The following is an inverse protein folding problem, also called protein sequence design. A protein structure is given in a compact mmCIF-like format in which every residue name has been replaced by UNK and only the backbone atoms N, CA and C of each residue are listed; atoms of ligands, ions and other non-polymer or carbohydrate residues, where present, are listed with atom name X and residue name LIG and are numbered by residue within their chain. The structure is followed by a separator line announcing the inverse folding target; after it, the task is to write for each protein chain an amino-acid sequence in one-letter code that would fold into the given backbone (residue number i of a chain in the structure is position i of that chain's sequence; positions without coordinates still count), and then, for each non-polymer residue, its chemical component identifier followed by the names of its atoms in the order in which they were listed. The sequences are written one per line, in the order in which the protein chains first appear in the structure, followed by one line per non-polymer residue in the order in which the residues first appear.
data_IF_281224467389
#
_entry.id   IF_281224467389
#
_cell.length_a   1.000
_cell.length_b   1.000
_cell.length_c   1.000
_cell.angle_alpha   90.00
_cell.angle_beta   90.00
_cell.angle_gamma   90.00
#
_symmetry.space_group_name_H-M   'P 1'
#
loop_
_entity.id
_entity.type
_entity.pdbx_description
1 polymer ?
#
# COMPACT_ATOMS: atom_id res chain seq x y z
N UNK A 1 48.87 -20.73 33.67
CA UNK A 1 48.16 -20.21 32.86
C UNK A 1 47.02 -20.07 32.78
N UNK A 2 46.19 -20.12 32.66
CA UNK A 2 44.33 -20.08 32.47
C UNK A 2 45.01 -19.29 30.89
N UNK A 3 43.42 -20.25 30.36
CA UNK A 3 43.05 -19.27 28.52
C UNK A 3 41.72 -20.46 28.54
N UNK A 4 40.92 -20.79 29.71
CA UNK A 4 39.99 -21.61 29.29
C UNK A 4 38.92 -21.18 29.81
N UNK A 5 38.34 -20.11 30.28
CA UNK A 5 37.63 -19.23 30.40
C UNK A 5 36.61 -17.94 30.02
N UNK A 6 36.97 -17.56 28.66
CA UNK A 6 36.80 -16.58 28.32
C UNK A 6 35.56 -16.43 26.69
N UNK A 7 35.86 -18.05 26.16
CA UNK A 7 35.36 -18.05 24.97
C UNK A 7 33.94 -18.13 24.99
N UNK A 8 33.25 -18.86 25.64
CA UNK A 8 31.90 -19.88 25.92
C UNK A 8 31.12 -18.82 26.34
N UNK A 9 31.41 -17.92 27.18
CA UNK A 9 30.65 -16.67 27.66
C UNK A 9 30.16 -15.24 26.63
N UNK A 10 31.20 -15.39 25.86
CA UNK A 10 30.98 -14.49 24.40
C UNK A 10 30.20 -15.12 23.39
N UNK A 11 29.81 -16.34 23.34
CA UNK A 11 28.99 -16.91 22.13
C UNK A 11 27.71 -16.54 22.86
N UNK A 12 27.10 -17.25 23.61
CA UNK A 12 25.75 -17.19 25.14
C UNK A 12 25.35 -15.69 24.55
N UNK A 13 26.08 -15.01 25.16
CA UNK A 13 25.56 -13.65 25.12
C UNK A 13 25.01 -12.94 23.51
N UNK A 14 25.45 -13.52 22.78
CA UNK A 14 25.04 -13.20 21.09
C UNK A 14 23.82 -13.78 20.75
N UNK A 15 23.18 -14.80 21.05
CA UNK A 15 22.13 -15.23 21.05
C UNK A 15 20.75 -14.96 21.91
N UNK A 16 21.11 -14.53 23.12
CA UNK A 16 20.52 -13.76 24.28
C UNK A 16 19.77 -12.37 23.97
N UNK A 17 21.41 -12.24 23.00
CA UNK A 17 20.80 -10.43 22.47
C UNK A 17 19.95 -10.65 21.08
N UNK A 18 20.05 -11.67 20.06
CA UNK A 18 19.47 -11.94 19.36
C UNK A 18 18.09 -12.25 19.29
N UNK A 19 17.68 -12.55 20.00
CA UNK A 19 16.39 -13.02 20.23
C UNK A 19 15.80 -12.40 21.04
N UNK A 20 16.00 -10.76 21.75
CA UNK A 20 15.34 -9.54 22.17
C UNK A 20 14.78 -8.73 20.84
N UNK A 21 14.99 -8.97 19.63
CA UNK A 21 14.27 -8.13 18.58
C UNK A 21 13.69 -9.11 17.12
N UNK A 22 13.13 -9.76 17.64
CA UNK A 22 12.29 -10.54 16.92
C UNK A 22 10.78 -9.98 17.04
N UNK A 23 10.73 -8.52 16.49
CA UNK A 23 9.71 -7.79 16.58
C UNK A 23 8.72 -8.61 15.95
N UNK A 24 7.16 -9.08 16.27
CA UNK A 24 6.59 -9.51 14.78
C UNK A 24 6.14 -8.58 14.39
N UNK A 25 6.26 -8.07 13.07
CA UNK A 25 5.52 -7.68 11.98
C UNK A 25 4.26 -7.06 12.36
N UNK A 26 3.41 -7.92 13.03
CA UNK A 26 2.03 -8.16 13.28
C UNK A 26 1.36 -7.33 14.32
N UNK A 27 2.82 -7.33 15.26
CA UNK A 27 2.46 -6.88 16.55
C UNK A 27 3.27 -5.45 16.44
N UNK A 28 3.39 -4.25 15.41
CA UNK A 28 3.97 -3.17 15.22
C UNK A 28 2.71 -2.17 15.79
N UNK A 29 3.22 -0.87 16.04
CA UNK A 29 2.05 -0.14 16.15
C UNK A 29 1.39 0.28 14.46
N UNK A 30 -0.07 0.82 15.06
CA UNK A 30 -1.07 0.63 13.63
C UNK A 30 -0.40 1.55 12.62
N UNK A 31 0.10 2.74 13.36
CA UNK A 31 0.88 4.14 12.60
C UNK A 31 2.09 3.74 12.01
N UNK A 32 2.66 2.98 12.82
CA UNK A 32 4.48 2.78 11.99
C UNK A 32 4.28 1.63 11.06
N UNK A 33 3.08 0.79 10.66
CA UNK A 33 2.55 -0.07 9.80
C UNK A 33 2.03 0.84 8.13
N UNK A 34 1.27 1.59 8.62
CA UNK A 34 0.53 2.56 8.01
C UNK A 34 1.74 3.48 6.98
N UNK A 35 3.21 3.79 8.03
CA UNK A 35 4.04 4.40 7.24
C UNK A 35 5.18 3.61 6.60
N UNK A 36 5.57 2.36 6.64
CA UNK A 36 5.62 1.48 6.01
C UNK A 36 5.07 1.05 4.38
N UNK A 37 3.28 1.02 4.54
CA UNK A 37 2.36 0.50 3.69
C UNK A 37 2.54 1.55 2.96
N UNK A 38 2.34 3.01 3.47
CA UNK A 38 2.55 4.06 2.27
C UNK A 38 3.51 4.65 1.42
N UNK A 39 4.96 3.78 1.91
CA UNK A 39 6.03 3.79 1.07
C UNK A 39 6.04 2.53 -0.28
N UNK A 40 5.57 1.90 -0.19
CA UNK A 40 4.91 0.36 -1.26
C UNK A 40 4.71 1.22 -2.21
N UNK A 41 4.76 0.05 -3.34
CA UNK A 41 3.94 0.19 -4.98
C UNK A 41 2.48 0.37 -4.58
N UNK A 42 1.67 0.88 -5.04
CA UNK A 42 0.28 1.02 -5.19
C UNK A 42 -0.30 -0.91 -5.44
N UNK A 43 0.71 -1.71 -6.40
CA UNK A 43 0.53 -2.70 -6.75
C UNK A 43 0.27 -3.72 -5.53
N UNK A 44 1.22 -3.63 -4.65
CA UNK A 44 1.63 -4.24 -3.41
C UNK A 44 0.71 -3.83 -2.32
N UNK A 45 0.13 -2.81 -2.35
CA UNK A 45 -1.03 -2.38 -1.74
C UNK A 45 -2.34 -3.00 -1.75
N UNK A 46 -2.47 -2.99 -3.37
CA UNK A 46 -3.61 -3.65 -3.63
C UNK A 46 -3.67 -5.42 -3.65
N UNK A 47 -2.43 -6.31 -3.86
CA UNK A 47 -2.35 -7.81 -3.83
C UNK A 47 -2.12 -8.54 -2.73
N UNK A 48 -0.84 -7.64 -2.55
CA UNK A 48 0.20 -8.41 -1.79
C UNK A 48 -0.05 -8.15 0.14
N UNK A 49 0.18 -7.06 0.31
CA UNK A 49 -0.31 -6.52 1.60
C UNK A 49 -1.48 -7.28 2.33
N UNK A 50 -2.52 -7.22 1.65
CA UNK A 50 -4.18 -7.90 2.32
C UNK A 50 -3.80 -9.24 2.35
N UNK A 51 -2.82 -9.83 2.01
CA UNK A 51 -2.52 -11.32 2.21
C UNK A 51 -1.69 -11.54 3.21
N UNK A 52 -0.43 -10.69 3.66
CA UNK A 52 0.05 -10.80 4.91
C UNK A 52 -0.63 -11.39 6.05
N UNK A 53 -0.94 -10.46 6.43
CA UNK A 53 -1.92 -10.68 7.96
C UNK A 53 -2.86 -9.55 7.79
N UNK A 54 -3.79 -9.71 9.16
CA UNK A 54 -4.86 -8.81 9.25
C UNK A 54 -4.38 -7.40 9.72
N UNK A 55 -3.23 -7.53 10.62
CA UNK A 55 -2.48 -6.03 11.05
C UNK A 55 -2.44 -5.04 9.52
N UNK A 56 -1.79 -5.72 8.83
CA UNK A 56 -0.94 -5.25 7.45
C UNK A 56 -2.47 -4.67 6.61
N UNK A 57 -3.16 -6.16 6.45
CA UNK A 57 -4.89 -5.32 5.51
C UNK A 57 -5.15 -4.25 6.33
N UNK A 58 -5.30 -4.29 7.73
CA UNK A 58 -5.64 -3.21 8.36
C UNK A 58 -5.28 -1.73 8.08
N UNK A 59 -4.09 -1.66 8.27
CA UNK A 59 -3.28 -0.86 8.00
C UNK A 59 -2.97 0.23 6.45
N UNK A 60 -3.52 -0.85 5.77
CA UNK A 60 -3.56 -1.04 3.74
C UNK A 60 -4.87 0.07 3.61
N UNK A 61 -5.56 0.07 4.44
CA UNK A 61 -7.09 0.09 4.11
C UNK A 61 -6.77 2.28 4.85
N UNK A 62 -5.61 2.52 5.48
CA UNK A 62 -5.24 3.62 5.84
C UNK A 62 -5.34 4.90 4.48
N UNK A 63 -6.38 5.83 4.70
CA UNK A 63 -6.09 6.88 3.65
C UNK A 63 -4.78 7.22 3.18
N UNK A 64 -4.20 7.43 3.92
CA UNK A 64 -2.46 7.67 3.95
C UNK A 64 -1.91 7.06 3.02
N UNK A 65 -2.05 5.89 2.81
CA UNK A 65 -1.33 4.93 2.08
C UNK A 65 -1.80 4.93 0.85
N UNK A 66 -2.84 6.07 0.54
CA UNK A 66 -3.31 6.51 -1.11
C UNK A 66 -3.06 7.92 -1.70
N UNK A 67 -2.50 8.52 -0.82
CA UNK A 67 -2.24 9.55 -1.29
C UNK A 67 -1.85 10.07 -2.88
N UNK A 68 -0.54 8.67 -2.60
CA UNK A 68 -0.01 9.29 -4.41
C UNK A 68 0.08 7.43 -5.13
N UNK A 69 -0.88 6.92 -6.23
CA UNK A 69 -0.62 5.83 -6.67
C UNK A 69 -0.66 5.84 -8.20
N UNK A 70 0.53 4.99 -8.50
CA UNK A 70 0.73 4.57 -9.80
C UNK A 70 0.36 3.13 -10.38
N UNK A 71 -0.77 3.28 -11.12
CA UNK A 71 -1.70 2.43 -11.37
C UNK A 71 -1.51 1.62 -13.32
N UNK A 72 -0.24 2.88 -13.72
CA UNK A 72 0.10 2.56 -14.92
C UNK A 72 0.91 0.94 -15.57
N UNK A 73 1.66 0.43 -15.17
CA UNK A 73 1.90 -0.76 -14.69
C UNK A 73 1.07 -1.96 -14.68
N UNK A 74 -0.15 -1.97 -13.15
CA UNK A 74 -0.92 -2.42 -12.94
C UNK A 74 -2.48 -2.43 -14.23
N UNK A 75 -2.60 -1.03 -14.87
CA UNK A 75 -3.35 -1.00 -16.02
C UNK A 75 -2.43 -1.83 -17.47
N UNK A 76 -1.33 -1.82 -17.70
CA UNK A 76 -0.82 -2.26 -18.51
C UNK A 76 -0.62 -4.22 -18.81
N UNK A 77 -0.59 -4.71 -16.96
CA UNK A 77 -0.93 -5.79 -17.07
C UNK A 77 -2.45 -6.56 -17.42
N UNK A 78 -3.37 -5.47 -17.18
CA UNK A 78 -4.90 -5.87 -17.19
C UNK A 78 -5.44 -5.68 -18.66
N UNK A 79 -4.42 -5.09 -19.73
CA UNK A 79 -4.25 -4.95 -21.10
C UNK A 79 -3.76 -6.22 -21.86
N UNK A 80 -2.69 -6.86 -21.31
CA UNK A 80 -2.50 -8.42 -21.88
C UNK A 80 -3.30 -9.51 -21.98
N UNK A 81 -4.82 -8.91 -21.06
CA UNK A 81 -6.16 -9.96 -20.53
C UNK A 81 -6.91 -9.18 -21.80
N UNK A 82 -6.98 -7.95 -22.40
CA UNK A 82 -7.86 -7.25 -22.97
C UNK A 82 -8.07 -7.90 -24.58
N UNK A 83 -7.23 -8.88 -24.55
CA UNK A 83 -8.04 -9.06 -26.24
C UNK A 83 -9.01 -9.69 -26.52
N UNK A 84 -10.11 -9.92 -25.65
CA UNK A 84 -11.54 -10.48 -25.57
C UNK A 84 -12.44 -10.00 -24.77
N UNK A 85 -12.04 -9.13 -23.78
CA UNK A 85 -13.60 -8.63 -23.10
C UNK A 85 -13.10 -7.28 -21.90
N UNK A 86 -13.86 -6.57 -21.72
CA UNK A 86 -13.82 -5.59 -20.65
C UNK A 86 -13.44 -4.92 -20.00
N UNK A 87 -11.33 -5.01 -20.48
CA UNK A 87 -10.77 -4.48 -19.03
C UNK A 87 -10.58 -2.86 -19.26
N UNK A 88 -11.41 -2.40 -19.90
CA UNK A 88 -11.82 -0.92 -19.25
C UNK A 88 -12.64 -0.84 -18.35
N UNK A 89 -13.56 -1.53 -17.80
CA UNK A 89 -14.45 -1.73 -16.60
C UNK A 89 -14.13 -2.08 -15.35
N UNK A 90 -13.01 -2.92 -15.64
CA UNK A 90 -11.62 -3.14 -14.39
C UNK A 90 -11.13 -2.05 -14.19
N UNK A 91 -10.65 -1.49 -14.43
CA UNK A 91 -9.47 0.02 -14.75
C UNK A 91 -10.68 1.08 -13.87
N UNK A 92 -12.10 1.44 -14.26
CA UNK A 92 -12.63 2.32 -14.06
C UNK A 92 -12.79 1.97 -12.16
N UNK A 93 -13.45 0.48 -11.75
CA UNK A 93 -13.28 -0.20 -10.51
C UNK A 93 -12.52 0.00 -9.80
N UNK A 94 -11.24 -0.42 -10.36
CA UNK A 94 -9.92 -0.31 -9.55
C UNK A 94 -9.84 1.32 -9.19
N UNK A 95 -10.13 2.40 -10.19
CA UNK A 95 -10.32 4.07 -9.87
C UNK A 95 -10.87 4.43 -8.74
N UNK A 96 -12.06 3.69 -8.78
CA UNK A 96 -12.79 4.40 -7.78
C UNK A 96 -12.70 3.49 -6.77
N UNK A 97 -12.22 2.49 -6.44
CA UNK A 97 -11.88 1.88 -5.11
C UNK A 97 -10.74 2.70 -4.46
N UNK A 98 -9.88 3.66 -5.33
CA UNK A 98 -8.53 3.60 -5.15
C UNK A 98 -8.99 5.12 -4.30
N UNK A 99 -9.96 6.41 -5.11
CA UNK A 99 -10.66 7.21 -4.42
C UNK A 99 -11.28 7.03 -3.74
N UNK A 100 -12.41 6.22 -3.77
CA UNK A 100 -13.00 5.78 -2.50
C UNK A 100 -12.18 5.41 -1.11
N UNK A 101 -10.92 4.89 -0.90
CA UNK A 101 -10.03 4.40 0.16
C UNK A 101 -8.99 5.71 0.22
N UNK A 102 -8.99 6.91 -0.72
CA UNK A 102 -8.32 8.20 -0.04
C UNK A 102 -8.80 9.01 0.78
N UNK A 103 -10.06 8.87 0.74
CA UNK A 103 -11.02 9.99 1.35
C UNK A 103 -10.64 11.06 1.02
N UNK A 104 -10.47 11.55 -0.38
CA UNK A 104 -10.16 13.12 -0.81
C UNK A 104 -9.04 13.55 -0.70
N UNK A 105 -8.01 12.71 0.17
CA UNK A 105 -6.53 12.52 0.51
C UNK A 105 -5.74 12.38 -0.82
N UNK A 106 -6.36 12.56 -2.01
CA UNK A 106 -5.60 12.19 -3.07
C UNK A 106 -4.61 13.47 -3.78
N UNK A 107 -3.14 13.11 -3.78
CA UNK A 107 -2.38 14.28 -4.12
C UNK A 107 -2.34 13.66 -5.43
N UNK A 108 -1.80 12.60 -6.15
CA UNK A 108 -1.40 12.58 -7.44
C UNK A 108 -2.09 10.69 -8.17
N UNK A 109 -2.25 10.74 -8.98
CA UNK A 109 -2.44 9.58 -10.02
C UNK A 109 -2.70 9.67 -11.25
N UNK A 110 -1.86 8.02 -11.12
CA UNK A 110 -1.64 7.99 -12.48
C UNK A 110 -2.37 6.92 -13.08
N UNK A 111 -2.57 6.67 -14.28
CA UNK A 111 -3.73 5.66 -14.95
C UNK A 111 -3.04 5.94 -16.59
N UNK A 112 -3.31 4.91 -16.98
CA UNK A 112 -3.74 4.69 -18.40
C UNK A 112 -4.92 4.02 -18.59
N UNK A 113 -5.45 4.27 -19.55
CA UNK A 113 -6.34 3.46 -20.68
C UNK A 113 -7.86 3.80 -19.83
N UNK A 114 -8.33 4.64 -19.51
CA UNK A 114 -9.25 5.35 -18.58
C UNK A 114 -10.25 5.86 -20.26
N UNK A 115 -10.43 4.89 -20.78
CA UNK A 115 -11.31 5.41 -22.10
C UNK A 115 -13.19 5.91 -21.98
N UNK A 116 -13.50 6.24 -20.84
CA UNK A 116 -14.86 6.05 -20.78
C UNK A 116 -15.60 7.63 -20.07
N UNK A 117 -15.78 8.31 -20.41
CA UNK A 117 -16.15 9.79 -19.80
C UNK A 117 -16.87 10.20 -18.79
N UNK A 118 -17.13 9.11 -18.48
CA UNK A 118 -17.96 8.72 -17.09
C UNK A 118 -17.25 8.66 -15.56
N UNK A 119 -15.68 8.26 -16.14
CA UNK A 119 -15.05 8.15 -15.37
C UNK A 119 -14.27 9.06 -14.98
N UNK A 120 -13.65 10.01 -16.17
CA UNK A 120 -13.07 11.17 -15.73
C UNK A 120 -14.06 12.45 -15.20
N UNK A 121 -15.39 12.18 -15.71
CA UNK A 121 -16.23 13.12 -14.52
C UNK A 121 -16.72 12.87 -13.73
N UNK A 122 -16.40 11.46 -13.12
CA UNK A 122 -16.22 11.05 -11.69
C UNK A 122 -14.83 11.49 -10.88
N UNK A 123 -13.69 11.12 -11.97
CA UNK A 123 -12.39 12.01 -11.45
C UNK A 123 -12.77 13.15 -11.07
N UNK A 124 -12.95 13.68 -12.07
CA UNK A 124 -13.38 15.58 -12.25
C UNK A 124 -13.72 15.70 -10.51
N UNK A 125 -15.04 15.39 -10.41
CA UNK A 125 -16.27 16.03 -9.35
C UNK A 125 -15.50 15.80 -7.94
N UNK A 126 -14.43 14.22 -8.02
CA UNK A 126 -13.85 13.77 -6.70
C UNK A 126 -13.52 14.67 -6.34
N UNK A 127 -11.95 14.91 -7.10
CA UNK A 127 -11.22 16.21 -6.71
C UNK A 127 -11.92 18.11 -6.60
N UNK A 128 -12.82 18.09 -7.37
CA UNK A 128 -13.72 19.22 -7.13
C UNK A 128 -14.05 19.19 -5.37
N UNK A 129 -15.00 18.43 -5.08
CA UNK A 129 -15.28 18.63 -4.03
C UNK A 129 -14.07 18.44 -2.60
N UNK A 130 -13.21 17.60 -3.37
CA UNK A 130 -11.81 17.25 -2.14
C UNK A 130 -11.29 19.07 -2.14
N UNK A 131 -11.12 19.75 -3.19
CA UNK A 131 -10.52 21.17 -3.32
C UNK A 131 -11.78 22.21 -2.34
N UNK A 132 -12.99 22.04 -2.59
CA UNK A 132 -14.20 22.34 -2.32
C UNK A 132 -14.12 22.36 -0.26
N UNK A 133 -13.80 20.71 0.11
CA UNK A 133 -13.86 20.69 1.31
C UNK A 133 -12.95 21.11 2.51
N UNK A 134 -11.51 21.76 1.40
CA UNK A 134 -10.14 22.38 1.89
C UNK A 134 -10.75 23.48 2.34
N UNK A 135 -11.85 24.47 1.62
CA UNK A 135 -11.48 25.96 1.81
C UNK A 135 -12.84 26.36 2.70
N UNK A 136 -13.66 25.87 3.49
CA UNK A 136 -14.65 25.76 4.74
C UNK A 136 -13.89 25.62 5.87
#
# INVERSE_FOLDING_TARGET
MDRTFVEEEEEELSDAENERVNVRWAEMLPETLVEVMRRLPSRELLKTVPQVCKAWRKASLDPACWQVVDLKVWCNSVKVWRVSAGGGEIVERMVKLVVSRSCGGIRELRVTNLDSDASLHYLAQSYIFAVIAFFF
#
